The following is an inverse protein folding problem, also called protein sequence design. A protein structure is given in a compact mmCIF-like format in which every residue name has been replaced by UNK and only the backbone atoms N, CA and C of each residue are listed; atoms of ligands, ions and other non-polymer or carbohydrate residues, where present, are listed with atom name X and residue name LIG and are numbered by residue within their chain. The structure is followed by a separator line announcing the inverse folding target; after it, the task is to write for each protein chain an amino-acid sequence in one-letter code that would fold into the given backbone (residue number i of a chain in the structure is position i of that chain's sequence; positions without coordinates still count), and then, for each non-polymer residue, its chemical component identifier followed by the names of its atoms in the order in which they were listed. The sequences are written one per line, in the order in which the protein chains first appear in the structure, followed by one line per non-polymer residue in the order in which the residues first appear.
data_IF_932058003206
#
_entry.id   IF_932058003206
#
_cell.length_a   1.000
_cell.length_b   1.000
_cell.length_c   1.000
_cell.angle_alpha   90.00
_cell.angle_beta   90.00
_cell.angle_gamma   90.00
#
_symmetry.space_group_name_H-M   'P 1'
#
loop_
_entity.id
_entity.type
_entity.pdbx_description
1 polymer ?
#
# COMPACT_ATOMS: atom_id res chain seq x y z
N UNK A 1 -5.10 10.42 -22.86
CA UNK A 1 -4.50 8.86 -22.96
C UNK A 1 -4.78 8.26 -21.10
N UNK A 2 -5.63 7.70 -20.36
CA UNK A 2 -6.07 7.97 -18.99
C UNK A 2 -5.03 6.93 -18.27
N UNK A 3 -3.76 7.47 -17.95
CA UNK A 3 -2.69 6.89 -16.90
C UNK A 3 -3.41 6.45 -15.82
N UNK A 4 -3.90 5.31 -15.75
CA UNK A 4 -4.37 4.96 -15.04
C UNK A 4 -3.62 4.12 -14.35
N UNK A 5 -2.59 5.05 -13.73
CA UNK A 5 -1.75 4.48 -12.60
C UNK A 5 -2.32 3.67 -10.86
N UNK A 6 -2.24 1.83 -11.36
CA UNK A 6 -2.33 1.37 -9.76
C UNK A 6 -1.63 2.37 -8.77
N UNK A 7 -2.57 2.65 -7.96
CA UNK A 7 -2.09 3.44 -6.64
C UNK A 7 -1.96 2.09 -6.03
N UNK A 8 -0.60 1.80 -5.59
CA UNK A 8 -0.84 0.72 -4.40
C UNK A 8 -1.46 1.33 -3.41
N UNK A 9 -2.69 1.09 -3.02
CA UNK A 9 -3.43 1.32 -1.91
C UNK A 9 -3.12 0.77 -1.20
N UNK A 10 -1.81 0.98 -0.42
CA UNK A 10 -1.41 0.49 1.00
C UNK A 10 -2.35 0.54 2.29
N UNK A 11 -2.35 -1.11 2.47
CA UNK A 11 -3.44 -1.42 4.08
C UNK A 11 -2.38 -0.70 5.13
N UNK A 12 -2.81 0.52 5.88
CA UNK A 12 -2.01 0.72 6.64
C UNK A 12 -2.37 -0.61 8.21
N UNK A 13 -1.88 -2.06 7.41
CA UNK A 13 -2.12 -2.49 8.59
C UNK A 13 -0.60 -2.21 9.59
N UNK A 14 -0.86 -1.25 10.55
CA UNK A 14 0.33 -1.33 11.37
C UNK A 14 1.15 -2.35 11.55
N UNK A 15 2.11 -2.20 11.18
CA UNK A 15 3.40 -2.99 10.78
C UNK A 15 4.11 -2.38 11.74
N UNK A 16 4.17 -3.43 13.21
CA UNK A 16 4.90 -3.91 14.24
C UNK A 16 6.66 -4.51 14.00
N UNK A 17 7.32 -4.25 13.67
CA UNK A 17 8.30 -5.25 14.29
C UNK A 17 8.49 -6.35 14.54
N UNK A 18 8.52 -7.62 13.64
CA UNK A 18 8.80 -8.67 14.48
C UNK A 18 10.48 -8.90 13.97
N UNK A 19 11.37 -8.95 15.06
CA UNK A 19 12.56 -9.77 15.01
C UNK A 19 12.53 -11.27 15.57
N UNK A 20 12.97 -12.01 15.00
CA UNK A 20 12.95 -12.85 15.42
C UNK A 20 13.76 -13.82 16.71
N UNK A 21 12.99 -13.88 17.54
CA UNK A 21 13.78 -14.31 18.89
C UNK A 21 12.27 -14.38 19.98
N UNK A 22 11.88 -14.99 20.41
CA UNK A 22 10.80 -14.96 21.33
C UNK A 22 9.21 -14.72 20.31
N UNK A 23 7.66 -15.52 20.52
CA UNK A 23 7.10 -14.77 20.11
C UNK A 23 6.22 -13.57 20.32
N UNK A 24 7.08 -12.32 19.78
CA UNK A 24 6.61 -10.85 20.39
C UNK A 24 5.02 -11.07 19.93
N UNK A 25 4.57 -10.73 20.36
CA UNK A 25 2.62 -10.32 19.88
C UNK A 25 2.80 -9.09 19.99
N UNK A 26 2.81 -8.58 18.46
CA UNK A 26 2.86 -7.30 18.88
C UNK A 26 1.54 -6.45 18.95
N UNK A 27 0.37 -7.04 18.34
CA UNK A 27 -0.94 -6.40 18.98
C UNK A 27 -1.44 -6.74 20.08
N UNK A 28 -0.82 -7.50 21.24
CA UNK A 28 -1.02 -7.70 22.39
C UNK A 28 -2.60 -7.95 22.38
N UNK A 29 -3.02 -9.31 21.75
CA UNK A 29 -4.24 -10.54 21.73
C UNK A 29 -3.83 -11.51 22.62
N UNK A 30 -4.84 -12.22 23.23
CA UNK A 30 -4.45 -13.70 23.64
C UNK A 30 -3.16 -14.36 22.54
N UNK A 31 -2.47 -14.85 23.56
CA UNK A 31 -1.23 -15.60 22.14
C UNK A 31 -1.56 -16.70 21.81
N UNK A 32 -2.95 -17.71 22.22
CA UNK A 32 -3.11 -18.10 21.42
C UNK A 32 -4.07 -17.96 20.20
N UNK A 33 -4.58 -16.86 19.78
CA UNK A 33 -5.00 -15.99 19.12
C UNK A 33 -4.19 -15.54 18.35
N UNK A 34 -2.91 -15.18 18.22
CA UNK A 34 -1.73 -14.68 17.81
C UNK A 34 -1.39 -15.65 16.51
N UNK A 35 -1.30 -16.39 16.79
CA UNK A 35 -1.09 -17.67 15.34
C UNK A 35 -2.07 -17.81 14.41
N UNK A 36 -3.49 -17.92 14.62
CA UNK A 36 -4.24 -17.84 14.11
C UNK A 36 -4.36 -16.07 13.20
N UNK A 37 -4.12 -15.15 13.89
CA UNK A 37 -4.06 -13.90 13.27
C UNK A 37 -3.29 -14.14 12.28
N UNK A 38 -1.87 -14.31 12.57
CA UNK A 38 -1.31 -14.13 11.43
C UNK A 38 -1.03 -15.17 10.10
N UNK A 39 -1.78 -16.43 10.17
CA UNK A 39 -2.53 -17.08 8.98
C UNK A 39 -3.96 -16.24 8.31
N UNK A 40 -4.94 -15.60 8.95
CA UNK A 40 -5.50 -14.72 8.43
C UNK A 40 -4.87 -13.85 7.53
N UNK A 41 -3.97 -12.80 7.85
CA UNK A 41 -3.18 -11.47 7.09
C UNK A 41 -2.35 -12.25 6.12
N UNK A 42 -2.12 -13.62 6.34
CA UNK A 42 -0.93 -14.32 5.36
C UNK A 42 -2.19 -14.68 3.93
N UNK A 43 -3.40 -14.54 4.28
CA UNK A 43 -4.62 -15.05 3.65
C UNK A 43 -5.18 -14.09 3.13
N UNK A 44 -5.13 -12.89 3.81
CA UNK A 44 -6.19 -11.84 3.79
C UNK A 44 -6.63 -11.25 2.30
N UNK A 45 -6.09 -11.47 1.15
CA UNK A 45 -6.47 -11.01 0.06
C UNK A 45 -6.84 -12.69 -0.79
N UNK A 46 -7.51 -13.70 -0.02
CA UNK A 46 -8.02 -14.94 -0.67
C UNK A 46 -9.16 -15.38 -0.16
N UNK A 47 -10.02 -16.14 -0.52
CA UNK A 47 -11.00 -16.55 0.17
C UNK A 47 -10.78 -17.18 1.00
N UNK A 48 -9.55 -18.18 1.57
CA UNK A 48 -9.27 -18.80 2.91
C UNK A 48 -9.25 -17.94 3.75
N UNK A 49 -8.62 -16.58 3.79
CA UNK A 49 -8.58 -15.68 5.07
C UNK A 49 -10.17 -15.02 4.91
N UNK A 50 -11.02 -15.24 4.49
CA UNK A 50 -12.67 -14.83 5.21
C UNK A 50 -12.53 -15.83 6.53
N UNK A 51 -12.52 -17.22 5.80
CA UNK A 51 -12.99 -18.66 7.02
C UNK A 51 -11.94 -18.59 8.17
N UNK A 52 -10.85 -18.05 7.90
CA UNK A 52 -9.48 -18.39 9.08
C UNK A 52 -10.27 -16.68 9.77
N UNK A 53 -10.57 -16.12 9.53
CA UNK A 53 -10.67 -14.58 10.09
C UNK A 53 -12.30 -14.62 10.77
N UNK A 54 -13.18 -15.82 10.36
CA UNK A 54 -14.18 -16.15 11.40
C UNK A 54 -14.26 -17.24 12.49
N UNK A 55 -13.52 -17.81 12.13
CA UNK A 55 -12.67 -19.04 13.09
C UNK A 55 -12.33 -18.17 14.46
N UNK A 56 -10.93 -17.43 14.10
CA UNK A 56 -10.96 -15.84 14.71
C UNK A 56 -11.56 -15.26 15.59
N UNK A 57 -12.61 -14.42 14.81
CA UNK A 57 -13.28 -14.05 15.75
C UNK A 57 -14.55 -14.79 16.47
N UNK A 58 -15.04 -15.79 16.31
CA UNK A 58 -15.65 -17.05 17.18
C UNK A 58 -14.66 -17.34 18.45
N UNK A 59 -13.32 -17.75 18.37
CA UNK A 59 -12.67 -17.97 19.51
C UNK A 59 -11.80 -16.59 19.94
N UNK A 60 -12.00 -15.57 19.57
CA UNK A 60 -11.65 -13.95 20.36
C UNK A 60 -12.80 -13.57 21.50
N UNK A 61 -14.26 -14.22 20.61
CA UNK A 61 -15.59 -14.00 21.31
C UNK A 61 -15.56 -14.96 22.63
N UNK A 62 -15.50 -16.18 22.38
CA UNK A 62 -15.24 -16.97 23.64
C UNK A 62 -14.24 -16.96 24.53
N UNK A 63 -13.05 -16.38 24.18
CA UNK A 63 -11.85 -15.53 25.20
C UNK A 63 -12.13 -14.14 26.34
N UNK A 64 -13.56 -13.55 25.19
CA UNK A 64 -13.10 -11.96 25.21
C UNK A 64 -12.70 -11.07 25.13
N UNK A 65 -11.50 -11.23 24.12
CA UNK A 65 -10.36 -10.68 23.71
C UNK A 65 -11.25 -9.45 22.39
N UNK A 66 -11.20 -8.62 22.87
CA UNK A 66 -12.39 -7.27 22.04
C UNK A 66 -11.18 -7.07 21.18
N UNK A 67 -10.14 -7.14 21.19
CA UNK A 67 -9.08 -6.84 20.13
C UNK A 67 -9.01 -7.47 19.38
N UNK A 68 -8.86 -8.84 19.62
CA UNK A 68 -8.79 -9.56 18.36
C UNK A 68 -10.05 -9.93 17.83
N UNK A 69 -10.77 -9.46 18.26
CA UNK A 69 -12.35 -9.23 17.70
C UNK A 69 -12.37 -8.19 16.53
N UNK A 70 -11.74 -6.94 16.79
CA UNK A 70 -11.52 -6.23 15.61
C UNK A 70 -11.10 -6.23 14.62
N UNK A 71 -9.77 -6.71 14.87
CA UNK A 71 -8.31 -7.71 14.06
C UNK A 71 -9.26 -8.56 12.80
N UNK A 72 -10.12 -9.44 13.37
CA UNK A 72 -10.27 -10.74 12.71
C UNK A 72 -11.35 -9.66 11.68
N UNK A 73 -12.21 -8.96 12.26
CA UNK A 73 -13.31 -8.01 11.18
C UNK A 73 -12.25 -7.26 10.25
N UNK A 74 -11.17 -6.69 10.25
CA UNK A 74 -9.98 -6.69 9.17
C UNK A 74 -10.32 -6.95 8.13
N UNK A 75 -9.98 -8.01 7.97
CA UNK A 75 -9.41 -9.38 7.16
C UNK A 75 -10.78 -9.39 6.02
N UNK A 76 -11.79 -9.36 6.06
CA UNK A 76 -13.18 -9.14 5.05
C UNK A 76 -13.34 -8.16 4.50
N UNK A 77 -13.00 -6.44 5.35
CA UNK A 77 -12.44 -4.98 4.60
C UNK A 77 -11.27 -5.44 3.35
N UNK A 78 -10.00 -6.16 4.33
CA UNK A 78 -9.05 -6.33 3.36
C UNK A 78 -9.77 -7.40 1.77
N UNK A 79 -10.04 -7.99 2.06
CA UNK A 79 -10.15 -9.23 0.93
C UNK A 79 -11.17 -8.58 -0.21
N UNK A 80 -12.00 -7.92 0.01
CA UNK A 80 -13.38 -7.34 -0.51
C UNK A 80 -12.78 -5.97 -1.26
N UNK A 81 -11.69 -5.40 -0.32
CA UNK A 81 -11.09 -4.06 -1.04
C UNK A 81 -10.28 -5.17 -2.18
N UNK A 82 -9.22 -5.96 -1.90
CA UNK A 82 -8.52 -6.43 -2.92
C UNK A 82 -9.01 -6.85 -4.34
N UNK A 83 -10.28 -7.21 -4.17
CA UNK A 83 -11.17 -7.76 -5.08
C UNK A 83 -12.01 -6.35 -5.70
N UNK A 84 -11.83 -5.56 -5.36
CA UNK A 84 -12.62 -3.85 -5.62
C UNK A 84 -14.27 -4.21 -5.46
N UNK A 85 -14.66 -5.17 -4.73
CA UNK A 85 -16.17 -5.32 -4.08
C UNK A 85 -16.89 -4.51 -3.46
N UNK A 86 -17.02 -3.56 -4.09
CA UNK A 86 -17.80 -2.23 -3.38
C UNK A 86 -18.92 -2.57 -1.90
N UNK A 87 -19.84 -3.36 -2.70
CA UNK A 87 -21.11 -3.66 -1.58
C UNK A 87 -20.83 -4.63 -0.95
N UNK A 88 -20.18 -5.86 -1.18
CA UNK A 88 -19.62 -6.72 0.74
C UNK A 88 -18.76 -6.07 1.51
N UNK A 89 -17.57 -4.88 0.76
CA UNK A 89 -16.74 -4.07 1.29
C UNK A 89 -17.27 -3.00 2.49
N UNK A 90 -18.61 -2.70 1.99
CA UNK A 90 -19.50 -1.62 2.40
C UNK A 90 -20.06 -2.32 3.96
N UNK A 91 -20.34 -3.80 3.51
CA UNK A 91 -21.05 -4.53 4.67
C UNK A 91 -20.14 -4.56 5.42
N UNK A 92 -19.03 -5.15 5.36
CA UNK A 92 -17.69 -5.79 6.32
C UNK A 92 -17.34 -4.27 7.07
N UNK A 93 -17.19 -3.34 6.45
CA UNK A 93 -16.53 -1.77 6.84
C UNK A 93 -17.85 -1.46 7.97
N UNK A 94 -19.06 -1.98 7.93
CA UNK A 94 -19.87 -1.38 8.62
C UNK A 94 -20.28 -2.32 9.79
N UNK A 95 -19.97 -3.37 9.67
CA UNK A 95 -19.77 -4.04 10.97
C UNK A 95 -18.03 -4.01 11.72
N UNK A 96 -17.08 -3.91 11.02
CA UNK A 96 -16.02 -3.46 11.72
C UNK A 96 -15.82 -1.86 12.36
N UNK A 97 -16.70 -0.86 11.58
CA UNK A 97 -16.59 0.16 12.24
C UNK A 97 -17.34 -0.24 13.67
N UNK A 98 -18.62 -0.43 13.78
CA UNK A 98 -19.54 -0.91 14.38
C UNK A 98 -18.99 -1.50 15.66
N UNK A 99 -18.18 -2.66 15.43
CA UNK A 99 -17.54 -3.33 16.69
C UNK A 99 -16.13 -2.74 17.53
N UNK A 100 -15.44 -1.45 16.37
CA UNK A 100 -14.06 -1.09 16.88
C UNK A 100 -14.99 0.14 17.63
N UNK A 101 -15.79 1.18 17.49
CA UNK A 101 -16.32 1.95 17.96
C UNK A 101 -16.70 1.15 19.83
N UNK A 102 -17.77 -0.02 19.62
CA UNK A 102 -18.10 -0.15 20.97
C UNK A 102 -17.16 -0.48 21.80
N UNK A 103 -15.85 -1.36 21.34
CA UNK A 103 -15.13 -1.21 22.08
C UNK A 103 -13.39 -0.60 22.22
N UNK A 104 -13.53 1.13 21.39
CA UNK A 104 -12.69 2.32 21.91
C UNK A 104 -11.72 1.23 21.16
N UNK A 105 -11.74 0.48 19.98
CA UNK A 105 -10.36 0.67 19.00
C UNK A 105 -10.69 1.43 17.80
N UNK A 106 -10.82 2.60 18.27
CA UNK A 106 -10.62 3.85 16.74
C UNK A 106 -9.89 3.83 16.13
N UNK A 107 -8.53 3.40 16.23
CA UNK A 107 -7.83 2.96 15.13
C UNK A 107 -8.11 1.73 13.64
N UNK A 108 -8.90 1.01 14.73
CA UNK A 108 -9.41 -0.06 13.16
C UNK A 108 -10.77 0.60 12.77
N UNK A 109 -11.55 1.28 13.29
CA UNK A 109 -13.19 2.02 13.17
C UNK A 109 -11.97 3.09 12.03
N UNK A 110 -10.98 3.73 12.24
CA UNK A 110 -10.43 4.84 10.70
C UNK A 110 -10.20 3.76 9.46
N UNK A 111 -9.24 3.26 9.81
CA UNK A 111 -8.98 2.08 9.08
C UNK A 111 -10.12 1.66 8.40
N UNK A 112 -11.16 1.23 8.85
CA UNK A 112 -12.11 0.61 8.07
C UNK A 112 -12.65 1.77 7.03
N UNK A 113 -13.37 2.93 7.56
CA UNK A 113 -13.54 3.81 6.89
C UNK A 113 -12.28 4.44 5.68
N UNK A 114 -11.23 4.19 5.74
CA UNK A 114 -10.15 4.29 4.28
C UNK A 114 -10.20 3.98 3.64
N UNK A 115 -10.48 2.33 4.03
CA UNK A 115 -10.44 1.15 2.84
C UNK A 115 -11.50 1.21 2.11
N UNK A 116 -12.86 1.79 3.02
CA UNK A 116 -14.47 2.10 2.02
C UNK A 116 -14.12 3.26 1.29
N UNK A 117 -13.62 3.92 1.31
CA UNK A 117 -12.91 5.21 0.22
C UNK A 117 -12.63 4.96 -0.26
N UNK A 118 -11.30 3.94 -0.19
CA UNK A 118 -10.09 3.61 -1.65
C UNK A 118 -11.05 2.96 -2.37
N UNK A 119 -12.09 2.02 -1.59
CA UNK A 119 -12.44 1.45 -2.66
C UNK A 119 -13.73 2.44 -3.60
N UNK A 120 -14.15 3.25 -3.18
CA UNK A 120 -14.91 3.92 -3.85
C UNK A 120 -14.16 5.04 -5.11
N UNK A 121 -12.97 5.35 -5.07
CA UNK A 121 -12.04 5.77 -5.35
C UNK A 121 -11.22 4.07 -6.64
N UNK A 122 -11.65 3.69 -6.01
CA UNK A 122 -10.87 2.33 -7.32
C UNK A 122 -11.78 2.17 -8.41
N UNK A 123 -13.80 2.27 -7.40
CA UNK A 123 -14.49 2.20 -8.65
C UNK A 123 -14.79 3.32 -9.67
N UNK A 124 -14.16 4.58 -9.25
CA UNK A 124 -14.59 5.72 -9.95
C UNK A 124 -15.55 6.67 -9.08
N UNK A 125 -16.09 6.34 -8.21
CA UNK A 125 -17.00 6.94 -7.45
C UNK A 125 -16.27 8.31 -6.49
N UNK A 126 -15.05 8.77 -6.98
CA UNK A 126 -14.57 10.22 -6.51
C UNK A 126 -15.54 11.01 -6.21
N UNK A 127 -16.83 11.20 -6.14
CA UNK A 127 -17.32 12.43 -5.22
C UNK A 127 -18.11 11.74 -4.08
N UNK A 128 -18.40 10.28 -4.05
CA UNK A 128 -18.70 9.79 -2.74
C UNK A 128 -17.63 9.49 -1.54
N UNK A 129 -16.12 9.19 -2.69
CA UNK A 129 -14.64 9.08 -1.58
C UNK A 129 -14.70 10.64 -0.68
N UNK A 130 -15.30 11.93 -1.47
CA UNK A 130 -14.86 12.63 -1.03
C UNK A 130 -15.75 13.00 -0.09
N UNK A 131 -17.15 12.99 0.00
CA UNK A 131 -17.80 12.91 0.82
C UNK A 131 -17.62 12.28 2.31
N UNK A 132 -17.40 10.73 1.90
CA UNK A 132 -17.13 9.96 3.28
C UNK A 132 -15.79 10.46 3.93
N UNK A 133 -14.57 11.15 2.99
CA UNK A 133 -13.57 11.72 3.89
C UNK A 133 -13.57 12.89 4.55
N UNK A 134 -14.55 13.81 3.78
CA UNK A 134 -14.85 14.81 4.79
C UNK A 134 -15.88 14.49 5.79
N UNK A 135 -17.23 13.36 6.08
CA UNK A 135 -17.54 12.48 7.15
C UNK A 135 -16.60 12.08 8.28
N UNK A 136 -15.40 11.30 7.47
CA UNK A 136 -14.04 11.00 8.83
C UNK A 136 -13.71 11.79 9.48
N UNK A 137 -13.12 13.29 8.73
CA UNK A 137 -12.73 14.13 9.27
C UNK A 137 -13.20 14.60 10.34
N UNK A 138 -14.51 14.98 10.28
CA UNK A 138 -15.42 15.59 11.18
C UNK A 138 -15.22 14.61 12.06
N UNK A 139 -15.34 13.63 12.09
CA UNK A 139 -15.47 12.76 13.41
C UNK A 139 -13.93 12.14 13.96
N UNK A 140 -13.24 12.48 13.47
CA UNK A 140 -11.68 12.33 13.65
C UNK A 140 -11.19 13.51 14.26
N UNK A 141 -11.68 14.91 13.88
CA UNK A 141 -11.32 15.73 15.37
C UNK A 141 -12.18 15.82 16.37
N UNK A 142 -13.71 15.45 16.07
CA UNK A 142 -14.27 14.74 17.03
C UNK A 142 -13.69 13.97 18.70
N UNK A 143 -13.22 12.82 17.99
CA UNK A 143 -12.84 11.84 18.90
C UNK A 143 -11.37 12.50 19.41
N UNK A 144 -10.55 13.15 18.66
CA UNK A 144 -9.06 13.67 18.91
C UNK A 144 -8.52 12.77 18.68
N UNK A 145 -8.64 11.84 17.06
CA UNK A 145 -7.65 10.73 17.11
C UNK A 145 -6.25 10.48 16.36
N UNK A 146 -5.69 11.03 16.83
CA UNK A 146 -4.65 11.66 16.05
C UNK A 146 -4.35 10.12 15.05
N UNK A 147 -4.73 8.73 15.13
CA UNK A 147 -4.66 7.85 13.62
C UNK A 147 -5.27 7.98 12.68
N UNK A 148 -6.67 9.02 13.50
CA UNK A 148 -7.96 9.03 12.52
C UNK A 148 -7.57 10.90 12.08
N UNK A 149 -6.88 11.49 12.70
CA UNK A 149 -6.80 12.87 11.94
C UNK A 149 -5.79 12.69 10.35
N UNK A 150 -4.53 11.59 11.14
CA UNK A 150 -3.38 11.85 9.97
C UNK A 150 -4.08 10.70 8.61
N UNK A 151 -4.77 9.73 8.86
CA UNK A 151 -5.62 9.10 8.21
C UNK A 151 -6.73 10.00 7.35
N UNK A 152 -7.58 10.98 8.06
CA UNK A 152 -7.87 11.83 6.88
C UNK A 152 -7.31 12.65 5.62
N UNK A 153 -6.37 13.11 6.12
CA UNK A 153 -4.94 13.85 5.84
C UNK A 153 -4.84 13.34 4.52
N UNK A 154 -4.41 12.08 4.90
CA UNK A 154 -3.29 11.16 3.73
C UNK A 154 -4.53 10.56 2.86
N UNK A 155 -5.70 10.62 3.22
CA UNK A 155 -6.99 9.63 2.32
C UNK A 155 -7.80 10.86 1.40
N UNK A 156 -7.27 12.07 1.51
CA UNK A 156 -7.62 13.32 1.22
C UNK A 156 -6.73 14.06 -0.09
N UNK A 157 -5.38 13.52 0.00
CA UNK A 157 -3.80 13.11 -0.65
C UNK A 157 -4.43 12.04 -1.89
N UNK A 158 -4.75 10.88 -1.26
CA UNK A 158 -5.75 10.16 -2.38
C UNK A 158 -6.07 10.38 -3.01
N UNK A 159 -7.17 11.06 -2.68
CA UNK A 159 -8.66 11.82 -3.39
C UNK A 159 -8.02 12.44 -4.49
N UNK A 160 -7.86 13.74 -4.55
CA UNK A 160 -7.15 14.78 -5.29
C UNK A 160 -6.00 13.95 -5.74
N UNK A 161 -5.51 13.07 -6.43
CA UNK A 161 -4.29 12.43 -6.84
C UNK A 161 -5.17 11.77 -7.76
N UNK A 162 -5.85 10.68 -7.51
CA UNK A 162 -6.74 9.98 -8.21
C UNK A 162 -7.89 11.27 -9.42
N UNK A 163 -8.16 12.70 -8.64
CA UNK A 163 -8.67 13.25 -9.12
C UNK A 163 -7.72 14.34 -10.80
N UNK A 164 -6.13 14.06 -10.35
CA UNK A 164 -5.08 14.36 -11.38
C UNK A 164 -5.19 15.35 -10.84
N UNK A 165 -5.08 16.48 -9.48
CA UNK A 165 -4.66 17.17 -9.19
C UNK A 165 -3.49 17.04 -8.38
N UNK A 166 -2.40 16.69 -9.00
CA UNK A 166 -0.94 16.12 -7.98
C UNK A 166 -0.81 17.67 -7.06
N UNK A 167 -0.69 18.77 -7.71
CA UNK A 167 -0.27 19.78 -6.79
C UNK A 167 -0.96 19.77 -5.05
N UNK A 168 -2.23 19.65 -5.04
CA UNK A 168 -3.27 19.69 -3.94
C UNK A 168 -2.53 18.29 -3.53
N UNK A 169 -2.72 17.33 -4.12
CA UNK A 169 -2.68 15.99 -3.37
C UNK A 169 -1.00 16.17 -2.81
N UNK A 170 0.00 16.69 -3.11
CA UNK A 170 1.29 16.29 -2.52
C UNK A 170 1.21 17.36 -1.35
N UNK A 171 0.20 18.19 -1.51
CA UNK A 171 0.34 19.26 0.31
C UNK A 171 -0.35 18.75 0.68
N UNK A 172 -1.36 17.73 0.61
CA UNK A 172 -1.72 17.07 1.87
C UNK A 172 -0.44 15.79 1.80
N UNK A 173 -0.11 14.94 1.31
CA UNK A 173 0.83 13.98 1.54
C UNK A 173 2.30 14.89 2.39
N UNK A 174 2.46 15.77 2.45
CA UNK A 174 3.37 16.36 3.40
C UNK A 174 2.76 16.52 4.71
N UNK A 175 1.87 17.18 4.62
CA UNK A 175 0.81 17.23 5.63
C UNK A 175 0.87 16.26 6.85
N UNK A 176 0.43 14.66 5.54
CA UNK A 176 0.25 14.06 6.46
C UNK A 176 1.77 13.24 7.20
N UNK A 177 2.43 13.84 6.43
CA UNK A 177 3.85 13.17 6.77
C UNK A 177 4.44 14.14 8.23
N UNK A 178 4.00 15.55 8.29
CA UNK A 178 4.78 15.99 9.04
C UNK A 178 4.06 15.46 10.43
N UNK A 179 2.80 15.66 10.23
CA UNK A 179 1.52 14.94 11.24
C UNK A 179 2.28 13.52 12.21
N UNK A 180 2.03 12.71 10.95
CA UNK A 180 2.22 11.56 11.26
C UNK A 180 3.89 11.48 12.22
N UNK A 181 4.95 12.15 11.76
CA UNK A 181 6.00 12.22 12.59
C UNK A 181 6.15 13.04 14.06
N UNK A 182 4.93 13.95 13.81
CA UNK A 182 4.81 14.84 15.38
C UNK A 182 4.12 13.81 16.26
N UNK A 183 2.51 13.19 15.93
CA UNK A 183 1.88 12.80 16.77
C UNK A 183 1.49 11.36 16.72
N UNK A 184 2.30 10.63 15.78
CA UNK A 184 2.45 9.05 15.49
C UNK A 184 4.10 8.26 15.12
N UNK A 185 4.89 9.40 16.24
CA UNK A 185 6.61 8.24 15.85
C UNK A 185 6.55 6.85 15.86
N UNK A 186 5.80 6.23 16.40
CA UNK A 186 5.91 5.09 16.14
C UNK A 186 5.16 4.13 15.11
N UNK A 187 4.83 4.88 14.26
CA UNK A 187 4.21 4.49 12.89
C UNK A 187 5.70 4.21 11.39
N UNK A 188 4.81 3.96 10.62
CA UNK A 188 6.43 4.04 9.43
C UNK A 188 6.11 4.76 8.69
N UNK A 189 6.72 6.20 8.41
CA UNK A 189 6.35 7.10 7.16
C UNK A 189 6.82 6.57 5.82
N UNK A 190 7.29 5.32 5.73
CA UNK A 190 7.83 4.75 4.56
C UNK A 190 7.25 5.14 3.28
N UNK A 191 5.86 4.51 3.26
CA UNK A 191 4.78 5.33 2.65
C UNK A 191 4.64 6.46 1.80
N UNK A 192 4.72 7.41 2.75
CA UNK A 192 4.66 8.58 2.63
C UNK A 192 5.48 9.31 1.62
N UNK A 193 6.56 8.91 2.04
CA UNK A 193 7.74 9.05 1.39
C UNK A 193 8.15 8.65 0.04
N UNK A 194 7.16 7.37 -0.01
CA UNK A 194 7.31 7.18 -1.81
C UNK A 194 5.95 7.66 -2.04
N UNK A 195 5.00 8.31 -1.46
CA UNK A 195 4.48 8.97 -2.54
C UNK A 195 4.96 10.68 -2.82
N UNK A 196 5.84 10.89 -1.98
CA UNK A 196 6.50 11.97 -2.49
C UNK A 196 7.35 11.43 -3.33
N UNK A 197 8.10 10.48 -3.53
CA UNK A 197 9.13 10.00 -4.44
C UNK A 197 8.47 10.35 -5.97
N UNK A 198 7.57 9.07 -5.94
CA UNK A 198 6.70 8.96 -7.26
C UNK A 198 6.22 10.22 -7.65
N UNK A 199 5.88 11.40 -6.91
CA UNK A 199 4.65 12.57 -7.64
C UNK A 199 5.87 13.47 -8.26
N UNK A 200 7.30 13.60 -7.25
CA UNK A 200 8.54 14.13 -7.73
C UNK A 200 9.24 13.52 -9.14
N UNK A 201 9.64 12.22 -9.63
CA UNK A 201 9.42 11.94 -10.62
C UNK A 201 8.65 11.98 -11.70
N UNK A 202 7.33 11.52 -11.23
CA UNK A 202 6.47 12.19 -12.37
C UNK A 202 6.11 13.65 -13.02
N UNK A 203 6.72 14.31 -12.21
CA UNK A 203 6.99 16.03 -12.33
C UNK A 203 8.52 16.10 -13.48
N UNK A 204 8.94 14.65 -13.53
CA UNK A 204 10.61 15.05 -13.85
C UNK A 204 11.75 15.42 -12.48
N UNK A 205 11.74 15.73 -11.33
CA UNK A 205 12.38 16.21 -10.11
C UNK A 205 13.15 15.33 -9.68
N UNK A 206 14.10 14.32 -11.02
CA UNK A 206 14.60 13.03 -9.91
C UNK A 206 15.36 12.98 -9.55
N UNK A 207 16.42 14.13 -8.63
CA UNK A 207 17.65 14.32 -7.33
C UNK A 207 16.40 14.07 -6.64
N UNK A 208 14.99 15.35 -6.47
CA UNK A 208 14.08 15.28 -5.23
C UNK A 208 13.08 13.87 -5.35
N UNK A 209 13.69 13.31 -6.09
CA UNK A 209 12.51 12.04 -6.16
C UNK A 209 13.48 11.14 -5.03
N UNK A 210 14.65 10.82 -5.98
CA UNK A 210 15.81 9.85 -5.11
C UNK A 210 15.77 10.26 -4.00
N UNK A 211 15.96 11.68 -2.94
CA UNK A 211 16.13 12.04 -1.81
C UNK A 211 15.12 11.56 -1.35
N UNK A 212 13.78 11.40 -1.91
CA UNK A 212 12.44 10.85 -1.23
C UNK A 212 12.46 9.21 -0.82
N UNK A 213 12.82 8.76 -2.10
CA UNK A 213 13.31 7.53 -2.28
C UNK A 213 14.22 6.52 -1.11
N UNK A 214 15.35 7.47 -1.00
CA UNK A 214 16.07 7.51 0.40
C UNK A 214 15.61 7.65 1.86
N UNK A 215 15.11 8.84 2.12
CA UNK A 215 14.57 8.78 3.34
C UNK A 215 13.11 7.60 3.65
N UNK A 216 12.91 7.16 2.07
CA UNK A 216 11.76 5.85 2.26
C UNK A 216 12.60 4.50 2.65
N UNK A 217 13.81 4.48 2.33
CA UNK A 217 14.49 2.80 2.76
C UNK A 217 15.16 3.30 4.21
N UNK A 218 15.46 4.23 4.29
CA UNK A 218 15.96 4.31 5.54
C UNK A 218 14.81 4.42 6.83
N UNK A 219 13.29 4.80 6.03
CA UNK A 219 12.39 4.74 6.90
C UNK A 219 11.99 3.64 7.35
N UNK A 220 12.10 2.74 6.78
CA UNK A 220 11.35 1.41 6.96
C UNK A 220 11.61 0.59 8.01
N UNK A 221 10.42 0.23 8.69
CA UNK A 221 10.41 -0.70 10.31
C UNK A 221 10.07 -2.07 9.72
N UNK A 222 9.35 -2.37 8.61
CA UNK A 222 9.03 -4.05 8.38
C UNK A 222 10.14 -4.16 6.94
N UNK A 223 9.90 -5.51 6.66
CA UNK A 223 10.47 -5.88 5.23
C UNK A 223 9.59 -5.56 4.50
N UNK A 224 8.32 -5.21 4.68
CA UNK A 224 7.30 -5.36 3.39
C UNK A 224 7.33 -3.62 2.98
N UNK A 225 7.63 -2.80 3.98
CA UNK A 225 7.96 -1.25 3.49
C UNK A 225 9.60 -1.12 3.13
N UNK A 226 10.64 -2.10 3.62
CA UNK A 226 11.71 -2.03 3.30
C UNK A 226 11.85 -2.30 1.40
N UNK A 227 10.75 -3.68 1.00
CA UNK A 227 11.03 -4.00 -0.06
C UNK A 227 10.06 -2.34 -1.17
N UNK A 228 9.05 -2.59 -0.57
CA UNK A 228 8.40 -1.45 -0.99
C UNK A 228 9.27 -0.12 -1.42
N UNK A 229 10.16 0.42 -0.23
CA UNK A 229 11.37 1.16 -0.64
C UNK A 229 12.03 1.13 -1.90
N UNK A 230 12.75 -0.01 -1.42
CA UNK A 230 13.45 -0.46 -2.79
C UNK A 230 13.10 -0.38 -4.17
N UNK A 231 11.81 -1.15 -4.66
CA UNK A 231 11.15 -1.01 -5.21
C UNK A 231 10.98 0.46 -6.42
N UNK A 232 10.56 1.07 -5.25
CA UNK A 232 10.54 2.91 -5.51
C UNK A 232 12.04 3.32 -6.09
N UNK A 233 12.83 2.81 -5.15
CA UNK A 233 14.01 3.80 -5.73
C UNK A 233 15.05 3.19 -6.80
N UNK A 234 14.19 2.01 -7.55
CA UNK A 234 14.86 1.27 -8.51
C UNK A 234 14.12 1.92 -9.41
N UNK A 235 12.67 2.51 -9.14
CA UNK A 235 11.91 2.94 -10.40
C UNK A 235 12.04 4.21 -10.64
N UNK A 236 12.87 5.13 -9.32
CA UNK A 236 13.63 6.63 -9.43
C UNK A 236 14.60 6.04 -10.88
N UNK A 237 15.43 5.71 -9.57
CA UNK A 237 16.90 5.62 -10.85
C UNK A 237 16.97 5.28 -12.52
N UNK A 238 15.79 3.85 -12.07
CA UNK A 238 15.26 3.46 -14.00
C UNK A 238 14.98 5.21 -14.76
N UNK A 239 13.81 6.13 -13.84
CA UNK A 239 13.61 6.97 -15.15
C UNK A 239 14.69 7.59 -15.21
N UNK A 240 15.86 7.94 -14.10
CA UNK A 240 17.05 9.18 -14.17
C UNK A 240 18.51 8.41 -15.20
N UNK A 241 18.01 7.13 -15.67
CA UNK A 241 18.97 6.34 -16.75
C UNK A 241 19.84 6.10 -15.54
N UNK A 242 20.07 6.21 -14.32
CA UNK A 242 21.45 5.85 -13.45
C UNK A 242 21.60 4.03 -13.68
N UNK A 243 22.28 3.76 -14.33
CA UNK A 243 22.08 2.15 -14.83
C UNK A 243 22.91 1.37 -13.83
N UNK A 244 24.42 2.02 -13.29
CA UNK A 244 25.07 1.50 -12.22
C UNK A 244 24.12 1.37 -10.94
N UNK A 245 23.38 2.53 -10.33
CA UNK A 245 22.86 2.73 -9.02
C UNK A 245 21.14 1.73 -8.69
N UNK A 246 20.88 1.43 -10.39
CA UNK A 246 19.58 0.99 -10.43
C UNK A 246 20.44 -0.66 -9.76
N UNK A 247 21.30 -1.09 -11.06
CA UNK A 247 21.88 -2.51 -10.48
C UNK A 247 22.08 -3.00 -9.38
N UNK A 248 22.96 -2.00 -8.64
CA UNK A 248 23.27 -2.25 -6.86
C UNK A 248 21.51 -2.07 -6.31
N UNK A 249 20.63 -1.35 -6.84
CA UNK A 249 19.32 -1.34 -6.43
C UNK A 249 18.36 -2.87 -6.23
N UNK A 250 18.40 -2.79 -7.69
CA UNK A 250 18.45 -4.21 -7.69
C UNK A 250 18.46 -5.15 -7.15
N UNK A 251 19.65 -5.77 -6.93
CA UNK A 251 20.35 -6.76 -6.33
C UNK A 251 19.87 -6.76 -4.84
N UNK A 252 20.24 -5.60 -4.10
CA UNK A 252 19.84 -5.40 -3.00
C UNK A 252 18.44 -5.79 -2.91
N UNK A 253 17.18 -5.24 -3.65
CA UNK A 253 15.94 -5.72 -3.33
C UNK A 253 15.89 -7.09 -3.43
N UNK A 254 16.24 -7.94 -4.76
CA UNK A 254 15.95 -9.03 -4.70
C UNK A 254 16.31 -9.95 -3.77
N UNK A 255 17.49 -9.42 -2.94
CA UNK A 255 18.10 -10.03 -2.07
C UNK A 255 17.40 -10.16 -0.73
N UNK A 256 16.80 -8.99 -0.48
CA UNK A 256 15.72 -8.71 0.78
C UNK A 256 14.41 -9.45 0.52
N UNK A 257 14.17 -9.45 -0.74
CA UNK A 257 13.16 -10.48 -0.87
C UNK A 257 13.27 -11.61 -0.64
N UNK A 258 14.40 -12.41 -1.32
CA UNK A 258 14.65 -13.71 -1.93
C UNK A 258 15.28 -14.33 -0.12
N UNK A 259 15.56 -13.54 0.96
CA UNK A 259 15.77 -13.28 2.51
C UNK A 259 14.36 -13.47 3.50
N UNK A 260 13.40 -12.26 2.99
CA UNK A 260 12.34 -12.31 4.15
C UNK A 260 10.74 -13.27 3.43
N UNK A 261 11.07 -13.78 2.03
CA UNK A 261 9.97 -14.28 1.39
C UNK A 261 8.66 -13.22 1.35
N UNK A 262 9.05 -11.69 1.26
CA UNK A 262 8.04 -11.15 0.43
C UNK A 262 7.67 -11.22 -0.93
N UNK A 263 6.45 -11.48 -0.88
CA UNK A 263 5.74 -12.04 -2.11
C UNK A 263 5.27 -10.87 -3.10
N UNK A 264 5.97 -9.87 -3.88
CA UNK A 264 5.57 -8.66 -4.85
C UNK A 264 5.86 -9.41 -6.03
N UNK A 265 5.19 -10.15 -6.71
CA UNK A 265 5.92 -11.07 -8.08
C UNK A 265 5.83 -9.72 -8.98
N UNK A 266 4.96 -9.49 -9.26
CA UNK A 266 4.49 -8.66 -10.57
C UNK A 266 5.56 -7.12 -10.39
N UNK A 267 5.32 -6.54 -9.03
CA UNK A 267 6.78 -5.47 -8.80
C UNK A 267 7.79 -6.04 -9.30
N UNK A 268 8.38 -6.89 -8.76
CA UNK A 268 9.91 -8.07 -9.36
C UNK A 268 9.41 -8.08 -10.63
N UNK A 269 8.79 -8.74 -11.17
CA UNK A 269 8.77 -8.23 -12.65
C UNK A 269 9.24 -7.12 -13.58
N UNK A 270 8.13 -5.91 -13.01
CA UNK A 270 8.62 -4.88 -14.04
C UNK A 270 9.86 -4.76 -13.49
N UNK A 271 10.32 -4.53 -12.50
CA UNK A 271 12.11 -3.99 -12.65
C UNK A 271 13.06 -5.18 -13.27
N UNK A 272 12.96 -6.56 -13.35
CA UNK A 272 13.69 -7.37 -14.42
C UNK A 272 13.54 -6.80 -15.52
N UNK A 273 12.01 -6.14 -16.24
CA UNK A 273 11.83 -5.81 -17.72
C UNK A 273 12.47 -4.38 -17.62
N UNK A 274 13.09 -4.06 -16.86
CA UNK A 274 13.66 -2.28 -17.00
C UNK A 274 14.96 -2.63 -16.90
N UNK A 275 15.27 -3.88 -16.18
CA UNK A 275 16.97 -4.29 -16.38
C UNK A 275 17.12 -4.58 -17.73
N UNK A 276 16.38 -5.16 -18.20
CA UNK A 276 16.50 -5.76 -19.81
C UNK A 276 16.36 -4.96 -20.63
N UNK A 277 15.76 -3.57 -20.38
CA UNK A 277 15.70 -2.36 -21.05
C UNK A 277 16.31 -1.51 -21.22
N UNK A 278 17.35 -1.69 -19.81
CA UNK A 278 18.63 -0.66 -20.33
C UNK A 278 19.66 -1.37 -20.74
N UNK A 279 19.43 -2.97 -20.49
CA UNK A 279 20.45 -3.89 -21.46
C UNK A 279 20.55 -3.96 -22.85
N UNK A 280 19.33 -2.64 -22.93
CA UNK A 280 19.26 -3.16 -24.58
C UNK A 280 18.47 -4.33 -24.85
N UNK A 281 18.17 -5.47 -24.15
CA UNK A 281 17.57 -6.63 -24.35
C UNK A 281 15.61 -6.62 -24.54
N UNK A 282 15.69 -6.14 -25.50
CA UNK A 282 14.08 -5.93 -26.06
C UNK A 282 13.12 -6.52 -25.96
N UNK A 283 13.84 -7.79 -26.75
CA UNK A 283 12.69 -8.90 -27.25
C UNK A 283 12.44 -9.52 -25.94
N UNK A 284 13.15 -10.16 -25.05
CA UNK A 284 13.52 -10.65 -23.98
C UNK A 284 12.52 -10.25 -22.83
N UNK A 285 12.53 -8.64 -22.67
CA UNK A 285 11.70 -7.45 -22.30
C UNK A 285 10.37 -7.77 -22.90
N UNK A 286 10.11 -8.00 -23.88
CA UNK A 286 8.90 -8.56 -24.44
C UNK A 286 7.82 -10.22 -24.08
N UNK A 287 8.80 -10.75 -24.58
CA UNK A 287 8.79 -11.94 -23.52
C UNK A 287 8.15 -12.02 -22.03
N UNK A 288 9.25 -11.19 -21.43
CA UNK A 288 8.78 -10.59 -19.87
C UNK A 288 7.06 -10.42 -19.53
N UNK A 289 7.25 -9.07 -20.39
CA UNK A 289 6.01 -8.70 -20.22
C UNK A 289 4.65 -9.08 -20.63
N UNK A 290 4.41 -9.98 -21.89
CA UNK A 290 3.98 -11.21 -21.86
C UNK A 290 3.20 -12.08 -21.28
N UNK A 291 4.11 -12.45 -20.01
CA UNK A 291 3.88 -13.13 -18.61
C UNK A 291 3.21 -12.55 -17.55
N UNK A 292 3.15 -11.07 -17.96
CA UNK A 292 2.44 -10.19 -16.85
C UNK A 292 0.81 -10.54 -16.43
N UNK A 293 0.53 -11.01 -15.49
CA UNK A 293 -0.72 -11.76 -15.33
C UNK A 293 -2.03 -10.32 -15.43
N UNK A 294 -1.78 -9.30 -15.38
CA UNK A 294 -2.56 -7.85 -15.88
C UNK A 294 -1.80 -7.51 -16.88
N UNK A 295 -3.09 -7.57 -17.88
CA UNK A 295 -2.99 -7.02 -19.44
C UNK A 295 -2.86 -5.41 -19.09
N UNK A 296 -3.21 -4.46 -18.42
CA UNK A 296 -3.02 -3.16 -18.44
C UNK A 296 -1.12 -2.95 -18.53
N UNK A 297 -0.83 -3.99 -16.96
CA UNK A 297 0.75 -3.73 -16.81
C UNK A 297 1.38 -3.86 -18.00
N UNK A 298 0.98 -5.07 -18.57
CA UNK A 298 1.80 -5.70 -19.59
C UNK A 298 1.87 -4.48 -20.88
N UNK A 299 0.40 -4.31 -21.44
CA UNK A 299 0.60 -3.17 -22.13
C UNK A 299 1.48 -1.98 -21.94
N UNK A 300 1.54 -1.77 -20.33
CA UNK A 300 2.39 -0.26 -20.23
C UNK A 300 3.77 -0.80 -20.37
N UNK A 301 4.22 -2.10 -20.42
CA UNK A 301 5.50 -2.15 -20.27
C UNK A 301 5.62 -2.44 -21.87
N UNK A 302 5.10 -3.20 -22.59
CA UNK A 302 5.46 -2.96 -24.14
C UNK A 302 5.49 -1.60 -24.75
N UNK A 303 4.45 -0.59 -24.43
CA UNK A 303 4.86 0.70 -24.59
C UNK A 303 6.36 1.50 -24.21
N UNK A 304 6.85 0.82 -22.86
CA UNK A 304 7.64 1.50 -22.78
C UNK A 304 8.96 0.65 -23.45
N UNK A 305 8.88 -0.37 -23.87
CA UNK A 305 9.85 -0.58 -24.57
C UNK A 305 10.03 -0.25 -26.32
N UNK A 306 8.82 -0.16 -26.62
CA UNK A 306 8.41 0.37 -27.29
C UNK A 306 9.38 1.79 -28.20
N UNK A 307 8.86 2.59 -26.63
CA UNK A 307 9.91 4.15 -26.75
C UNK A 307 11.41 4.04 -26.66
N UNK A 308 11.32 3.09 -25.79
CA UNK A 308 13.09 3.30 -25.50
C UNK A 308 13.82 1.98 -26.64
N UNK A 309 13.48 1.06 -27.27
CA UNK A 309 14.11 0.21 -28.56
C UNK A 309 13.76 1.27 -29.44
N UNK A 310 12.92 2.67 -29.87
CA UNK A 310 12.74 3.40 -30.22
C UNK A 310 11.89 3.20 -31.98
N UNK A 311 11.06 2.06 -31.13
CA UNK A 311 10.04 1.72 -32.51
C UNK A 311 8.35 3.04 -31.92
N UNK A 312 8.81 3.82 -32.38
CA UNK A 312 7.05 4.25 -32.14
C UNK A 312 6.33 4.66 -32.74
N UNK A 313 6.21 4.01 -33.90
CA UNK A 313 5.13 3.31 -34.38
C UNK A 313 4.39 2.09 -33.73
N UNK A 314 5.20 1.19 -32.96
CA UNK A 314 3.80 0.40 -32.40
C UNK A 314 3.77 1.18 -30.70
N UNK A 315 4.57 1.88 -30.44
CA UNK A 315 4.31 2.47 -29.09
C UNK A 315 3.02 3.48 -29.26
N UNK A 316 2.11 3.75 -30.23
CA UNK A 316 0.46 4.67 -30.67
C UNK A 316 0.11 4.00 -31.10
#
# INVERSE_FOLDING_TARGET
MRRHTNILILLLLTGLCISAGAQNNPYKIDDSLYPIFQRAIKWRTQPQGLLIADTLYAEATQKKDKKAQCLALTIPVSFYLSTNNYEKLEQAAARAKEEARKNNYLQYYYSACTNEINCLLNNGHSLRALQKAEEMKIQAFKDQHEYGIFSCIFTLGNIYYMRQNREVATEYYKNALEYMLKNLPDQDPTYMYINLSEYYRDKGEGEVALEYAEKAAKAAKTNESRVASLLNKCEVLYSMKRINDFNACYDECTQVIEQYGVIRKTAVQRLHIYKLILNKNYDQAHTEADSLRNLLSANQMHHEIYLKSGNYEKAY
#
